data_IF_885430679674
#
_entry.id   IF_885430679674
#
_cell.length_a   1.000
_cell.length_b   1.000
_cell.length_c   1.000
_cell.angle_alpha   90.00
_cell.angle_beta   90.00
_cell.angle_gamma   90.00
#
_symmetry.space_group_name_H-M   'P 1'
#
loop_
_entity.id
_entity.type
_entity.pdbx_description
1 polymer ?
#
# COMPACT_ATOMS: atom_id res chain seq x y z
N UNK A 1 16.99 -25.23 4.50
CA UNK A 1 16.37 -23.61 4.24
C UNK A 1 15.59 -23.07 5.26
N UNK A 2 15.98 -22.22 6.19
CA UNK A 2 15.50 -20.89 6.87
C UNK A 2 14.48 -20.19 5.75
N UNK A 3 13.07 -20.67 6.27
CA UNK A 3 11.58 -19.49 5.87
C UNK A 3 12.50 -18.26 6.40
N UNK A 4 12.08 -17.38 5.33
CA UNK A 4 12.32 -15.87 6.05
C UNK A 4 10.87 -15.63 5.62
N UNK A 5 10.51 -14.52 6.48
CA UNK A 5 9.00 -13.58 6.64
C UNK A 5 9.80 -12.71 5.42
N UNK A 6 8.02 -12.32 5.21
CA UNK A 6 8.23 -11.34 4.15
C UNK A 6 9.13 -9.85 4.62
N UNK A 7 9.63 -9.06 5.72
CA UNK A 7 10.53 -8.38 6.32
C UNK A 7 12.17 -8.53 5.45
N UNK A 8 12.01 -10.28 6.27
CA UNK A 8 13.62 -10.46 5.69
C UNK A 8 14.09 -10.62 4.33
N UNK A 9 13.48 -10.99 3.68
CA UNK A 9 13.57 -11.80 2.39
C UNK A 9 13.50 -10.30 1.33
N UNK A 10 12.31 -9.40 1.83
CA UNK A 10 12.64 -8.05 1.10
C UNK A 10 14.01 -7.57 1.38
N UNK A 11 14.63 -7.40 2.87
CA UNK A 11 15.92 -6.30 2.99
C UNK A 11 17.24 -7.33 2.51
N UNK A 12 16.82 -8.76 2.25
CA UNK A 12 17.77 -9.14 1.27
C UNK A 12 17.69 -8.86 0.24
N UNK A 13 16.68 -9.05 -0.64
CA UNK A 13 16.83 -8.34 -1.53
C UNK A 13 17.50 -7.25 -2.05
N UNK A 14 16.72 -6.57 -1.38
CA UNK A 14 16.82 -5.07 -1.80
C UNK A 14 18.62 -4.79 -1.37
N UNK A 15 18.92 -5.55 -0.76
CA UNK A 15 20.83 -5.50 -0.36
C UNK A 15 21.79 -6.38 -1.40
N UNK A 16 20.86 -6.94 -2.22
CA UNK A 16 21.80 -7.96 -2.67
C UNK A 16 22.39 -9.27 -2.15
N UNK A 17 21.86 -9.71 -1.19
CA UNK A 17 21.88 -10.96 -0.07
C UNK A 17 21.56 -12.00 -0.95
N UNK A 18 21.08 -13.25 -0.54
CA UNK A 18 20.78 -14.98 -0.65
C UNK A 18 19.24 -14.54 -0.25
N UNK A 19 18.36 -14.46 -0.26
CA UNK A 19 16.80 -14.40 -0.10
C UNK A 19 16.24 -16.33 -0.48
N UNK A 20 15.47 -16.95 0.84
CA UNK A 20 14.60 -17.95 0.59
C UNK A 20 14.15 -18.05 -1.15
N UNK A 21 13.56 -16.83 -1.51
CA UNK A 21 13.06 -16.73 -3.03
C UNK A 21 12.95 -15.09 -3.35
N UNK A 22 12.53 -14.38 -4.52
CA UNK A 22 12.29 -13.74 -4.86
C UNK A 22 10.41 -13.01 -3.92
N UNK A 23 10.96 -12.04 -3.14
CA UNK A 23 9.90 -11.42 -2.72
C UNK A 23 8.90 -11.41 -3.75
N UNK A 24 7.45 -11.88 -3.33
CA UNK A 24 6.50 -12.07 -4.77
C UNK A 24 4.77 -11.43 -3.65
N UNK A 25 4.85 -9.83 -4.95
CA UNK A 25 3.37 -9.10 -4.11
C UNK A 25 2.85 -8.81 -5.00
N UNK A 26 1.10 -8.80 -5.05
CA UNK A 26 0.21 -8.28 -5.98
C UNK A 26 -0.31 -6.92 -5.13
N UNK A 27 -0.97 -6.02 -6.18
CA UNK A 27 -1.79 -5.10 -5.54
C UNK A 27 -3.60 -5.75 -5.17
N UNK A 28 -4.04 -5.24 -4.99
CA UNK A 28 -5.65 -5.49 -4.57
C UNK A 28 -6.24 -5.69 -5.33
N UNK A 29 -7.17 -7.07 -5.44
CA UNK A 29 -7.94 -7.57 -6.43
C UNK A 29 -8.90 -6.77 -6.88
N UNK A 30 -9.17 -6.55 -7.88
CA UNK A 30 -10.85 -5.59 -8.17
C UNK A 30 -12.35 -6.47 -7.78
N UNK A 31 -12.60 -5.98 -7.03
CA UNK A 31 -14.31 -6.36 -6.77
C UNK A 31 -15.02 -7.40 -7.41
N UNK A 32 -14.92 -7.35 -9.06
CA UNK A 32 -15.77 -8.09 -9.84
C UNK A 32 -14.86 -8.81 -10.29
N UNK A 33 -13.42 -8.79 -10.00
CA UNK A 33 -12.62 -9.98 -10.61
C UNK A 33 -12.64 -11.01 -9.45
N UNK A 34 -12.84 -10.43 -8.32
CA UNK A 34 -12.85 -11.55 -7.08
C UNK A 34 -13.97 -12.32 -7.18
N UNK A 35 -15.28 -11.40 -7.33
CA UNK A 35 -16.56 -12.15 -7.35
C UNK A 35 -16.27 -12.97 -8.93
N UNK A 36 -16.28 -12.93 -9.94
CA UNK A 36 -15.55 -13.55 -10.72
C UNK A 36 -15.20 -15.32 -10.27
N UNK A 37 -14.02 -14.86 -9.69
CA UNK A 37 -13.52 -15.92 -8.67
C UNK A 37 -14.10 -16.82 -8.13
N UNK A 38 -14.35 -16.12 -6.86
CA UNK A 38 -15.55 -16.83 -6.19
C UNK A 38 -16.25 -17.95 -7.15
N UNK A 39 -17.10 -16.93 -8.05
CA UNK A 39 -17.98 -18.46 -9.22
C UNK A 39 -17.45 -19.34 -9.75
N UNK A 40 -16.03 -19.11 -9.55
CA UNK A 40 -15.62 -20.10 -10.78
C UNK A 40 -14.75 -21.31 -9.51
N UNK A 41 -14.39 -20.97 -8.42
CA UNK A 41 -14.38 -22.20 -7.33
C UNK A 41 -13.46 -21.67 -6.47
N UNK A 42 -12.53 -20.21 -6.28
CA UNK A 42 -12.21 -19.40 -5.53
C UNK A 42 -12.62 -19.92 -4.01
N UNK A 43 -12.08 -19.83 -3.06
CA UNK A 43 -12.52 -20.43 -1.67
C UNK A 43 -12.95 -19.13 -1.15
N UNK A 44 -13.61 -18.75 -0.37
CA UNK A 44 -14.14 -18.15 0.20
C UNK A 44 -13.83 -17.76 1.91
N UNK A 45 -12.98 -18.96 1.90
CA UNK A 45 -12.06 -18.81 3.54
C UNK A 45 -10.91 -18.76 3.89
N UNK A 46 -9.93 -17.85 2.51
CA UNK A 46 -8.85 -18.43 2.04
C UNK A 46 -8.57 -16.49 1.25
N UNK A 47 -8.00 -15.65 1.86
CA UNK A 47 -7.47 -14.49 1.53
C UNK A 47 -6.84 -15.04 0.13
N UNK A 48 -6.71 -14.07 -0.85
CA UNK A 48 -5.81 -14.23 -1.96
C UNK A 48 -4.37 -14.29 -1.76
N UNK A 49 -3.91 -13.26 -1.00
CA UNK A 49 -2.63 -13.19 -0.42
C UNK A 49 -2.36 -15.19 0.23
N UNK A 50 -3.02 -15.29 0.99
CA UNK A 50 -2.83 -16.87 1.37
C UNK A 50 -2.98 -18.01 0.09
N UNK A 51 -3.90 -17.39 -0.26
CA UNK A 51 -3.98 -19.05 -1.23
C UNK A 51 -2.95 -18.24 -2.64
N UNK A 52 -2.53 -17.39 -2.80
CA UNK A 52 -0.93 -17.42 -3.98
C UNK A 52 -0.12 -17.55 -3.38
N UNK A 53 0.53 -17.49 -2.02
CA UNK A 53 1.56 -17.17 -0.73
C UNK A 53 2.44 -16.22 -0.88
N UNK A 54 1.53 -14.77 -1.29
CA UNK A 54 2.01 -13.51 -1.40
C UNK A 54 2.93 -12.80 -0.11
N UNK A 55 3.65 -12.26 -0.54
CA UNK A 55 4.89 -11.78 0.66
C UNK A 55 3.76 -10.43 1.04
N UNK A 56 3.29 -10.85 2.21
CA UNK A 56 2.63 -9.47 3.35
C UNK A 56 3.45 -7.88 2.82
N UNK A 57 2.61 -7.21 2.16
CA UNK A 57 2.67 -6.04 2.11
C UNK A 57 1.22 -4.82 2.13
N UNK A 58 1.27 -3.55 2.96
CA UNK A 58 0.44 -2.59 3.15
C UNK A 58 -0.11 -1.40 1.96
N UNK A 59 -1.18 -1.76 1.31
CA UNK A 59 -1.29 -0.97 0.27
C UNK A 59 -1.53 0.52 0.74
N UNK A 60 -0.94 1.36 0.50
CA UNK A 60 -0.97 2.95 0.58
C UNK A 60 -1.39 3.84 0.03
N UNK A 61 -2.97 4.15 0.19
CA UNK A 61 -3.55 5.16 -1.17
C UNK A 61 -5.17 5.59 -0.68
N UNK A 62 -5.65 5.92 -2.04
CA UNK A 62 -7.48 6.61 -1.38
C UNK A 62 -7.85 4.85 -1.86
N UNK A 63 -8.75 4.16 -0.80
CA UNK A 63 -9.02 3.14 -0.70
C UNK A 63 -8.35 1.88 -0.56
N UNK A 64 -7.21 1.52 -0.33
CA UNK A 64 -6.12 0.59 0.31
C UNK A 64 -6.05 0.50 1.63
N UNK A 65 -5.44 -0.72 2.10
CA UNK A 65 -5.57 -1.19 3.32
C UNK A 65 -5.43 0.07 3.90
N UNK A 66 -4.42 0.86 3.68
CA UNK A 66 -4.00 2.13 4.68
C UNK A 66 -4.42 3.17 3.56
N UNK A 67 -5.90 3.82 4.27
CA UNK A 67 -6.46 5.17 3.21
C UNK A 67 -5.47 6.40 3.63
N UNK A 68 -4.64 7.39 2.93
CA UNK A 68 -3.98 7.95 2.97
C UNK A 68 -4.77 9.56 2.25
N UNK A 69 -5.04 10.42 2.79
CA UNK A 69 -5.48 11.23 1.69
C UNK A 69 -4.48 12.27 0.95
N UNK A 70 -4.23 10.97 -0.46
CA UNK A 70 -3.54 12.03 -1.45
C UNK A 70 -4.01 13.20 -2.35
N UNK A 71 -5.10 13.83 -1.68
CA UNK A 71 -5.78 14.83 -2.50
C UNK A 71 -5.23 16.49 -2.51
N UNK A 72 -5.22 17.16 -3.16
CA UNK A 72 -4.64 18.58 -2.77
C UNK A 72 -5.67 18.71 -1.62
N UNK A 73 -4.90 19.45 -0.44
CA UNK A 73 -5.61 19.71 0.06
C UNK A 73 -4.87 21.94 1.06
N UNK A 74 -5.84 22.52 0.91
CA UNK A 74 -6.92 22.87 0.44
C UNK A 74 -7.13 22.12 -1.47
N UNK A 75 -8.42 22.37 -1.48
CA UNK A 75 -8.70 21.72 -3.10
C UNK A 75 -7.72 23.16 -4.55
N UNK A 76 -7.15 22.62 -5.24
CA UNK A 76 -6.43 23.58 -6.25
C UNK A 76 -7.30 24.11 -7.22
N UNK A 77 -7.49 25.28 -7.11
CA UNK A 77 -8.62 26.51 -7.70
C UNK A 77 -8.19 26.95 -8.81
N UNK A 78 -8.98 27.19 -9.89
CA UNK A 78 -7.82 27.70 -11.30
C UNK A 78 -7.34 26.82 -12.64
N UNK A 79 -6.52 27.38 -13.38
CA UNK A 79 -5.85 26.31 -14.24
C UNK A 79 -4.41 26.15 -13.73
N UNK A 80 -3.56 25.20 -14.36
CA UNK A 80 -2.05 24.77 -14.45
C UNK A 80 -1.53 25.41 -15.94
N UNK A 81 -1.39 27.32 -15.44
CA UNK A 81 -0.81 27.53 -17.34
C UNK A 81 0.31 27.74 -16.90
N UNK A 82 0.93 28.41 -15.82
CA UNK A 82 2.22 28.77 -15.53
C UNK A 82 3.47 27.77 -14.44
N UNK A 83 4.46 28.42 -14.32
CA UNK A 83 5.52 27.81 -13.13
C UNK A 83 4.74 28.19 -11.96
N UNK A 84 3.95 29.62 -11.47
CA UNK A 84 3.73 29.96 -10.34
C UNK A 84 2.56 29.07 -10.17
N UNK A 85 1.21 28.79 -10.99
CA UNK A 85 0.42 27.41 -10.61
C UNK A 85 0.99 26.90 -10.09
N UNK A 86 1.79 25.79 -10.40
CA UNK A 86 2.28 24.82 -10.13
C UNK A 86 3.45 25.18 -8.74
N UNK A 87 3.92 25.69 -8.63
CA UNK A 87 4.42 26.11 -7.30
C UNK A 87 2.91 26.59 -5.95
N UNK A 88 2.10 27.03 -6.75
CA UNK A 88 0.34 27.24 -6.08
C UNK A 88 0.24 25.75 -5.61
N UNK A 89 -0.09 24.90 -7.19
CA UNK A 89 -0.43 23.48 -5.93
C UNK A 89 0.08 22.87 -5.67
N UNK A 90 1.29 22.78 -5.26
CA UNK A 90 2.56 21.94 -4.35
C UNK A 90 2.20 22.76 -2.96
N UNK A 91 1.33 23.58 -2.63
CA UNK A 91 1.19 23.86 -1.34
C UNK A 91 -0.17 23.22 -1.00
N UNK A 92 -0.76 22.40 -1.63
CA UNK A 92 -1.93 21.58 -1.43
C UNK A 92 -1.52 20.48 -1.25
N UNK A 93 -0.17 19.77 -1.38
CA UNK A 93 0.43 19.10 -1.30
C UNK A 93 1.60 18.56 0.51
N UNK A 94 1.40 19.06 1.42
CA UNK A 94 2.37 19.29 2.04
C UNK A 94 2.15 18.06 3.35
N UNK A 95 3.38 17.22 2.88
CA UNK A 95 3.31 15.58 3.45
C UNK A 95 2.79 15.80 5.13
N UNK A 96 2.93 16.82 5.97
CA UNK A 96 3.33 16.18 7.36
C UNK A 96 1.83 16.85 7.62
N UNK A 97 0.68 17.26 6.94
CA UNK A 97 -0.63 17.47 7.35
C UNK A 97 -1.50 16.55 7.79
N UNK A 98 -1.67 16.50 9.07
CA UNK A 98 -2.70 15.28 9.72
C UNK A 98 -3.86 14.82 8.87
N UNK A 99 -4.22 15.66 8.60
CA UNK A 99 -5.58 15.09 7.68
C UNK A 99 -5.25 14.08 6.79
N UNK A 100 -4.16 14.00 6.54
CA UNK A 100 -3.20 12.99 5.05
C UNK A 100 -3.32 11.78 5.26
N UNK A 101 -3.31 11.32 7.08
CA UNK A 101 -3.38 10.18 7.60
C UNK A 101 -4.56 9.31 8.43
N UNK A 102 -4.81 8.53 8.37
CA UNK A 102 -5.78 7.95 9.24
C UNK A 102 -5.82 8.25 10.54
N UNK A 103 -7.29 8.37 11.22
CA UNK A 103 -7.28 8.79 12.40
C UNK A 103 -6.23 7.50 13.68
N UNK A 104 -6.48 6.31 13.18
CA UNK A 104 -5.55 5.10 13.59
C UNK A 104 -4.08 4.74 13.54
N UNK A 105 -3.29 6.11 12.86
CA UNK A 105 -2.42 6.06 12.07
C UNK A 105 -0.83 5.78 13.31
N UNK A 106 -1.15 6.16 14.28
CA UNK A 106 -0.56 5.63 15.57
C UNK A 106 -0.64 4.20 15.50
N UNK A 107 -1.53 3.69 15.83
CA UNK A 107 -1.72 2.43 16.01
C UNK A 107 -1.09 1.23 15.20
N UNK A 108 -1.33 1.80 13.60
CA UNK A 108 -0.66 1.21 12.17
C UNK A 108 0.94 1.35 12.18
N UNK A 109 1.72 1.82 12.83
CA UNK A 109 2.46 2.42 13.02
C UNK A 109 3.36 1.32 14.45
N UNK A 110 2.80 1.18 15.72
CA UNK A 110 2.80 0.48 16.59
C UNK A 110 2.93 -1.17 15.87
N UNK A 111 1.67 -1.42 15.23
CA UNK A 111 1.78 -2.83 14.40
C UNK A 111 2.84 -2.93 13.47
N UNK A 112 3.46 -2.00 12.69
CA UNK A 112 3.89 -2.13 11.73
C UNK A 112 5.65 -2.53 12.60
N UNK A 113 5.61 -1.99 13.54
CA UNK A 113 7.60 -1.86 14.18
C UNK A 113 7.30 -3.34 14.43
N UNK A 114 6.64 -4.23 15.28
CA UNK A 114 6.70 -5.40 15.69
C UNK A 114 6.29 -6.45 14.66
N UNK A 115 5.85 -6.42 13.42
CA UNK A 115 5.09 -6.91 12.38
C UNK A 115 6.58 -7.95 11.81
N UNK A 116 6.02 -8.83 11.60
CA UNK A 116 7.08 -10.26 11.37
C UNK A 116 8.73 -9.97 12.35
#
# INVERSE_FOLDING_TARGET
>A
MTNMNARERFLATLRFGEPDRVPYYDQSIREDTLERWHRQGFPRDVSVGEFFDLDRWELFGPREDVSLNLYPIPEFEGELKTRADFERLKRSYYPTSPERYPHDWDDHIRCWRDRD
#
